data_IF_939952846710
#
_entry.id   IF_939952846710
#
_cell.length_a   1.000
_cell.length_b   1.000
_cell.length_c   1.000
_cell.angle_alpha   90.00
_cell.angle_beta   90.00
_cell.angle_gamma   90.00
#
_symmetry.space_group_name_H-M   'P 1'
#
loop_
_entity.id
_entity.type
_entity.pdbx_description
1 polymer ?
#
# COMPACT_ATOMS: atom_id res chain seq x y z
N UNK A 1 -3.39 -49.02 -12.22
CA UNK A 1 -3.06 -47.96 -13.35
C UNK A 1 -2.67 -47.10 -13.76
N UNK A 2 -1.56 -46.45 -12.88
CA UNK A 2 0.20 -46.19 -13.95
C UNK A 2 -0.78 -45.53 -14.87
N UNK A 3 -0.62 -44.25 -14.11
CA UNK A 3 -0.42 -43.11 -15.62
C UNK A 3 1.72 -42.65 -15.54
N UNK A 4 2.38 -43.06 -16.35
CA UNK A 4 3.71 -42.81 -16.28
C UNK A 4 4.18 -41.95 -16.54
N UNK A 5 5.04 -41.38 -15.89
CA UNK A 5 6.30 -39.95 -16.09
C UNK A 5 6.86 -40.42 -17.28
N UNK A 6 7.08 -40.32 -18.34
CA UNK A 6 7.85 -40.61 -19.11
C UNK A 6 9.06 -39.21 -19.40
N UNK A 7 9.80 -39.43 -18.73
CA UNK A 7 11.02 -38.56 -19.61
C UNK A 7 12.12 -39.06 -20.38
N UNK A 8 11.88 -38.68 -21.48
CA UNK A 8 13.11 -38.75 -22.46
C UNK A 8 13.62 -37.27 -22.57
N UNK A 9 14.90 -37.95 -22.51
CA UNK A 9 15.91 -37.20 -22.43
C UNK A 9 16.93 -37.02 -23.29
N UNK A 10 17.39 -35.70 -23.19
CA UNK A 10 19.23 -36.00 -23.77
C UNK A 10 19.41 -35.51 -25.16
N UNK A 11 19.98 -33.66 -24.50
CA UNK A 11 21.07 -33.61 -25.72
C UNK A 11 21.44 -32.07 -24.29
N UNK A 12 23.33 -31.97 -25.08
CA UNK A 12 23.72 -31.40 -23.66
C UNK A 12 24.31 -29.67 -24.38
N UNK A 13 23.86 -28.84 -22.81
CA UNK A 13 24.37 -27.88 -23.39
C UNK A 13 24.20 -26.90 -22.00
N UNK A 14 25.31 -26.68 -20.93
CA UNK A 14 25.21 -25.38 -20.36
C UNK A 14 23.94 -25.18 -19.66
N UNK A 15 23.16 -25.20 -18.31
CA UNK A 15 22.05 -24.56 -18.06
C UNK A 15 22.85 -24.10 -16.84
N UNK A 16 23.59 -22.83 -16.14
CA UNK A 16 23.10 -21.68 -15.32
C UNK A 16 22.16 -21.17 -15.30
N UNK A 17 21.03 -21.79 -15.38
CA UNK A 17 19.41 -21.20 -15.18
C UNK A 17 18.88 -21.41 -14.15
N UNK A 18 19.17 -20.29 -13.00
CA UNK A 18 18.76 -20.30 -11.70
C UNK A 18 17.49 -20.80 -11.47
N UNK A 19 17.14 -22.06 -10.87
CA UNK A 19 16.34 -22.66 -10.63
C UNK A 19 15.33 -21.76 -9.74
N UNK A 20 13.98 -20.94 -10.19
CA UNK A 20 13.46 -20.54 -9.32
C UNK A 20 12.70 -21.14 -8.45
N UNK A 21 12.58 -21.24 -7.20
CA UNK A 21 11.66 -22.22 -6.31
C UNK A 21 10.09 -22.47 -6.07
N UNK A 22 9.42 -23.12 -6.79
CA UNK A 22 7.62 -22.79 -7.05
C UNK A 22 6.94 -22.20 -5.79
N UNK A 23 7.72 -22.41 -4.46
CA UNK A 23 7.15 -22.26 -3.32
C UNK A 23 6.84 -20.77 -2.80
N UNK A 24 7.27 -19.58 -3.14
CA UNK A 24 7.39 -18.52 -3.13
C UNK A 24 6.12 -17.68 -3.10
N UNK A 25 4.75 -18.44 -3.94
CA UNK A 25 3.72 -17.64 -4.16
C UNK A 25 2.67 -18.18 -3.36
N UNK A 26 2.44 -16.95 -2.50
CA UNK A 26 1.02 -16.72 -1.32
C UNK A 26 0.38 -16.63 -2.45
N UNK A 27 -0.31 -18.05 -2.39
CA UNK A 27 -2.11 -17.65 -3.36
C UNK A 27 -3.25 -17.65 -2.01
N UNK A 28 -3.58 -16.64 -1.64
CA UNK A 28 -4.45 -16.62 -0.93
C UNK A 28 -5.86 -16.77 -1.24
N UNK A 29 -6.42 -18.35 -1.01
CA UNK A 29 -7.65 -18.53 -0.94
C UNK A 29 -8.51 -17.95 -0.25
N UNK A 30 -9.67 -17.51 -1.47
CA UNK A 30 -10.88 -16.90 -0.60
C UNK A 30 -11.78 -17.63 -0.04
N UNK A 31 -11.85 -17.21 1.53
CA UNK A 31 -13.39 -17.26 2.32
C UNK A 31 -12.92 -17.16 3.86
N UNK A 32 -13.29 -16.34 4.47
CA UNK A 32 -14.53 -16.82 4.64
C UNK A 32 -14.68 -14.78 6.21
N UNK A 33 -15.58 -14.24 5.87
CA UNK A 33 -16.81 -13.43 6.65
C UNK A 33 -17.71 -12.20 5.50
N UNK A 34 -18.67 -12.57 6.09
CA UNK A 34 -19.36 -11.89 5.15
C UNK A 34 -20.08 -10.33 6.00
N UNK A 35 -19.22 -9.62 5.78
CA UNK A 35 -19.58 -7.78 6.34
C UNK A 35 -20.73 -7.10 4.99
N UNK A 36 -21.71 -6.41 5.65
CA UNK A 36 -23.16 -6.14 5.19
C UNK A 36 -22.78 -5.04 3.93
N UNK A 37 -23.62 -5.21 2.78
CA UNK A 37 -23.54 -4.24 1.94
C UNK A 37 -23.76 -2.90 1.67
N UNK A 38 -22.75 -1.75 1.67
CA UNK A 38 -22.72 -0.92 1.46
C UNK A 38 -23.18 0.08 0.45
N UNK A 39 -24.63 0.36 0.98
CA UNK A 39 -25.37 0.92 -0.01
C UNK A 39 -25.24 2.33 0.17
N UNK A 40 -25.76 2.71 -1.69
CA UNK A 40 -25.40 4.06 -1.93
C UNK A 40 -24.89 5.46 -0.93
N UNK A 41 -24.14 6.00 -1.21
CA UNK A 41 -24.30 7.55 -0.67
C UNK A 41 -23.26 8.18 -2.07
N UNK A 42 -24.32 8.32 -2.79
CA UNK A 42 -24.58 9.75 -3.56
C UNK A 42 -23.39 11.10 -2.94
N UNK A 43 -23.11 11.85 -3.23
CA UNK A 43 -22.10 12.81 -3.00
C UNK A 43 -22.68 13.89 -2.08
N UNK A 44 -22.30 14.09 -1.23
CA UNK A 44 -22.55 15.14 -0.29
C UNK A 44 -22.37 17.05 -0.93
N UNK A 45 -23.44 17.53 -0.44
CA UNK A 45 -23.73 19.29 -1.08
C UNK A 45 -22.63 20.06 0.18
N UNK A 46 -21.94 20.47 -1.19
CA UNK A 46 -21.54 21.78 -0.48
C UNK A 46 -21.35 22.05 0.86
N UNK A 47 -20.58 22.71 1.79
CA UNK A 47 -20.08 23.87 2.74
C UNK A 47 -19.37 24.98 2.44
N UNK A 48 -19.96 25.78 3.03
CA UNK A 48 -19.57 27.39 2.84
C UNK A 48 -19.20 27.73 3.56
N UNK A 49 -18.44 28.78 4.27
CA UNK A 49 -17.66 28.33 5.33
C UNK A 49 -18.10 29.29 6.11
N UNK A 50 -17.46 28.97 7.26
CA UNK A 50 -17.92 29.28 9.00
C UNK A 50 -17.53 30.61 9.27
N UNK A 51 -17.84 32.07 9.81
CA UNK A 51 -17.53 32.90 9.70
C UNK A 51 -17.15 33.03 11.49
N UNK A 52 -16.00 33.92 11.64
CA UNK A 52 -15.49 34.49 12.66
C UNK A 52 -15.94 35.57 13.28
N UNK A 53 -16.40 34.46 14.97
CA UNK A 53 -17.23 35.76 15.61
C UNK A 53 -16.42 35.82 16.99
N UNK A 54 -15.63 37.15 17.31
CA UNK A 54 -15.29 37.14 18.27
C UNK A 54 -16.18 37.37 19.89
N UNK A 55 -15.30 37.26 20.63
CA UNK A 55 -15.66 38.47 22.08
C UNK A 55 -16.00 37.39 22.81
N UNK A 56 -16.09 38.29 24.51
CA UNK A 56 -14.83 39.11 24.72
C UNK A 56 -14.69 38.41 26.61
N UNK A 57 -13.78 39.45 26.78
CA UNK A 57 -12.95 39.01 28.05
C UNK A 57 -13.68 39.93 29.41
N UNK A 58 -13.17 39.50 30.37
CA UNK A 58 -12.77 40.04 31.49
C UNK A 58 -13.09 39.13 33.21
N UNK A 59 -11.70 39.57 33.49
CA UNK A 59 -11.33 39.48 34.95
C UNK A 59 -11.03 38.05 36.16
N UNK A 60 -10.67 38.00 36.93
CA UNK A 60 -9.51 39.11 37.80
C UNK A 60 -8.61 38.47 38.73
N UNK A 61 -7.26 39.29 39.29
CA UNK A 61 -6.41 38.95 40.01
C UNK A 61 -6.34 38.05 41.19
N UNK A 62 -5.13 37.63 41.52
CA UNK A 62 -4.33 37.45 42.57
C UNK A 62 -3.01 37.71 42.66
N UNK A 63 -2.86 38.71 43.97
CA UNK A 63 -0.95 39.20 43.69
C UNK A 63 0.34 38.76 45.10
N UNK A 64 0.84 38.34 44.75
CA UNK A 64 2.31 38.28 45.48
C UNK A 64 2.49 37.83 46.93
N UNK A 65 3.43 37.52 47.19
CA UNK A 65 4.95 38.16 47.55
C UNK A 65 6.32 38.18 46.93
N UNK A 66 7.17 38.83 46.32
CA UNK A 66 8.56 38.54 46.24
C UNK A 66 9.57 38.09 47.72
N UNK A 67 10.06 37.49 47.62
CA UNK A 67 11.31 37.51 48.69
C UNK A 67 12.78 37.14 47.69
N UNK A 68 13.99 37.59 48.22
CA UNK A 68 15.21 37.93 47.34
C UNK A 68 16.11 36.23 48.10
N UNK A 69 16.76 36.66 46.90
CA UNK A 69 18.39 35.60 46.56
C UNK A 69 19.10 36.06 47.95
N UNK A 70 20.70 34.88 48.30
CA UNK A 70 21.49 35.05 47.24
C UNK A 70 22.55 33.41 47.28
N UNK A 71 23.27 33.29 46.08
CA UNK A 71 24.19 32.46 45.87
C UNK A 71 24.53 31.46 46.66
N UNK A 72 25.04 30.34 46.13
CA UNK A 72 25.68 29.15 46.85
C UNK A 72 26.08 28.07 45.53
N UNK A 73 27.40 28.50 45.22
CA UNK A 73 28.51 27.24 44.51
C UNK A 73 28.30 25.85 44.98
N UNK A 74 28.41 25.12 44.14
CA UNK A 74 29.19 23.80 44.35
C UNK A 74 29.72 23.33 43.03
N UNK A 75 30.86 23.46 42.15
CA UNK A 75 31.31 22.97 41.14
C UNK A 75 31.86 21.25 42.08
N UNK A 76 31.65 20.22 41.97
CA UNK A 76 32.17 18.61 41.90
C UNK A 76 32.60 18.18 40.68
N UNK A 77 33.73 17.73 40.10
CA UNK A 77 34.03 17.45 39.08
C UNK A 77 34.14 15.78 38.95
N UNK A 78 33.77 15.30 37.91
CA UNK A 78 33.48 13.64 38.07
C UNK A 78 33.27 13.55 36.60
N UNK A 79 34.42 12.81 35.97
CA UNK A 79 34.76 12.01 34.53
C UNK A 79 33.53 11.47 34.11
N UNK A 80 32.83 11.76 32.89
CA UNK A 80 32.34 11.13 31.87
C UNK A 80 33.02 10.29 30.89
N UNK A 81 33.31 8.86 31.25
CA UNK A 81 33.96 8.40 30.20
C UNK A 81 32.78 7.98 29.04
N UNK A 82 33.66 8.05 28.11
CA UNK A 82 33.61 7.58 26.65
C UNK A 82 32.55 8.15 25.79
N UNK A 83 32.94 8.92 25.09
CA UNK A 83 32.20 8.62 23.33
C UNK A 83 32.74 8.39 21.98
N UNK A 84 32.60 7.32 21.94
CA UNK A 84 33.51 6.34 21.00
C UNK A 84 32.23 6.91 19.49
N UNK A 85 32.45 6.75 18.41
CA UNK A 85 31.71 7.36 17.70
C UNK A 85 30.27 7.05 17.28
N UNK A 86 29.21 7.76 17.86
CA UNK A 86 27.91 7.41 17.62
C UNK A 86 27.43 6.29 16.25
N UNK A 87 27.33 5.30 16.40
CA UNK A 87 26.79 4.55 15.53
C UNK A 87 25.79 4.62 15.60
N UNK A 88 25.09 5.61 14.82
CA UNK A 88 23.68 5.49 14.32
C UNK A 88 22.98 3.43 14.73
N UNK A 89 21.43 3.85 14.76
CA UNK A 89 20.59 2.53 14.52
C UNK A 89 21.40 1.38 14.25
N UNK A 90 21.36 0.19 14.57
CA UNK A 90 21.70 -1.10 13.72
C UNK A 90 21.73 -1.21 12.54
N UNK A 91 22.20 -1.35 11.14
CA UNK A 91 21.00 -1.69 10.13
C UNK A 91 20.22 -2.51 9.98
N UNK A 92 19.69 -3.24 10.68
CA UNK A 92 17.99 -4.20 10.94
C UNK A 92 17.23 -3.51 11.83
N UNK A 93 17.45 -2.48 12.31
CA UNK A 93 16.43 -1.62 12.87
C UNK A 93 16.20 -0.20 12.16
N UNK A 94 16.92 -0.06 11.20
CA UNK A 94 16.53 1.13 9.64
C UNK A 94 14.92 1.34 10.13
N UNK A 95 14.14 2.29 10.28
CA UNK A 95 12.86 2.62 10.18
C UNK A 95 12.60 2.27 8.45
N UNK A 96 11.59 2.13 8.61
CA UNK A 96 11.23 1.10 7.01
C UNK A 96 11.04 2.65 6.12
N UNK A 97 11.86 2.11 5.06
CA UNK A 97 11.45 3.42 3.85
C UNK A 97 10.67 3.11 3.15
N UNK A 98 10.20 4.42 2.09
CA UNK A 98 9.95 4.07 0.48
C UNK A 98 10.38 2.82 -0.01
N UNK A 99 9.62 2.17 -0.59
CA UNK A 99 9.99 0.94 -1.51
C UNK A 99 9.30 0.79 -2.84
N UNK A 100 9.77 0.66 -3.67
CA UNK A 100 9.42 0.77 -5.27
C UNK A 100 8.25 -1.00 -5.08
N UNK A 101 7.05 -0.70 -5.53
CA UNK A 101 6.47 -1.74 -5.58
C UNK A 101 5.71 -1.91 -6.91
N UNK A 102 6.13 -3.10 -7.72
CA UNK A 102 6.13 -3.39 -9.26
C UNK A 102 4.64 -3.96 -9.18
N UNK A 103 3.61 -3.85 -9.93
CA UNK A 103 2.53 -4.34 -10.13
C UNK A 103 2.71 -4.99 -11.36
N UNK A 104 1.94 -6.34 -11.33
CA UNK A 104 2.18 -6.78 -13.25
C UNK A 104 0.82 -7.82 -12.98
N UNK A 105 -0.35 -7.45 -13.72
CA UNK A 105 -1.57 -7.95 -13.88
C UNK A 105 -1.91 -8.31 -15.17
N UNK A 106 -2.09 -9.35 -15.24
CA UNK A 106 -2.77 -10.46 -15.95
C UNK A 106 -4.15 -9.78 -16.46
N UNK A 107 -4.32 -9.89 -17.69
CA UNK A 107 -5.79 -9.46 -17.96
C UNK A 107 -6.69 -10.71 -18.56
N UNK A 108 -7.98 -10.45 -18.36
CA UNK A 108 -8.89 -11.78 -19.08
C UNK A 108 -9.02 -11.88 -20.42
N UNK A 109 -9.27 -12.91 -21.51
CA UNK A 109 -9.49 -12.21 -22.77
C UNK A 109 -10.49 -11.59 -22.97
N UNK A 110 -10.49 -10.45 -24.12
CA UNK A 110 -11.64 -9.67 -24.18
C UNK A 110 -11.73 -8.42 -23.46
N UNK A 111 -11.05 -8.14 -22.48
CA UNK A 111 -10.64 -6.87 -21.70
C UNK A 111 -10.50 -5.88 -22.68
N UNK A 112 -11.76 -4.99 -22.99
CA UNK A 112 -11.60 -3.63 -23.83
C UNK A 112 -10.58 -2.98 -23.58
N UNK A 113 -9.72 -2.44 -24.71
CA UNK A 113 -9.28 -1.23 -24.58
C UNK A 113 -8.93 -0.67 -23.90
N UNK A 114 -7.90 0.30 -23.39
CA UNK A 114 -8.17 1.33 -22.21
C UNK A 114 -7.32 1.04 -21.15
N UNK A 115 -6.82 2.10 -20.48
CA UNK A 115 -6.01 2.43 -19.08
C UNK A 115 -6.64 1.35 -18.39
N UNK A 116 -5.81 0.40 -17.48
CA UNK A 116 -6.03 -0.39 -16.05
C UNK A 116 -5.30 0.63 -15.24
N UNK A 117 -6.48 0.62 -14.06
CA UNK A 117 -5.73 1.58 -12.51
C UNK A 117 -5.57 0.62 -11.36
N UNK A 118 -5.18 1.24 -10.46
CA UNK A 118 -5.03 0.77 -9.00
C UNK A 118 -5.75 1.80 -8.41
N UNK A 119 -6.85 1.13 -7.92
CA UNK A 119 -7.57 2.36 -6.53
C UNK A 119 -7.83 1.17 -5.72
N UNK A 120 -7.39 2.25 -4.71
CA UNK A 120 -6.70 1.68 -3.03
C UNK A 120 -6.19 2.90 -1.95
N UNK A 121 -6.16 2.22 -1.16
CA UNK A 121 -5.42 3.16 -0.02
C UNK A 121 -4.32 4.02 0.06
N UNK A 122 -3.60 3.78 -1.17
CA UNK A 122 -2.06 4.34 -1.35
C UNK A 122 -2.04 5.68 -1.05
N UNK A 123 -2.98 6.59 -1.30
CA UNK A 123 -2.65 8.51 -0.77
C UNK A 123 -3.46 8.67 -0.28
N UNK A 124 -4.09 8.08 1.02
CA UNK A 124 -4.75 8.75 1.79
C UNK A 124 -4.69 9.74 2.38
N UNK A 125 -3.61 9.97 2.94
CA UNK A 125 -3.15 11.41 2.99
C UNK A 125 -3.58 12.89 2.32
N UNK A 126 -3.77 11.86 1.08
CA UNK A 126 -3.48 13.52 0.15
C UNK A 126 -5.43 13.61 -0.30
N UNK A 127 -6.41 12.71 0.18
CA UNK A 127 -8.02 12.07 -0.08
C UNK A 127 -7.59 11.91 -1.29
N UNK A 128 -7.43 10.94 -2.25
CA UNK A 128 -7.08 10.21 -3.55
C UNK A 128 -7.49 9.25 -3.26
N UNK A 129 -7.55 8.52 -1.88
CA UNK A 129 -7.88 6.61 -1.92
C UNK A 129 -9.21 6.25 -2.76
N UNK A 130 -9.59 5.66 -2.80
CA UNK A 130 -10.40 4.61 -3.75
C UNK A 130 -10.72 5.31 -4.88
N UNK A 131 -10.13 5.86 -5.87
CA UNK A 131 -10.69 6.63 -7.01
C UNK A 131 -9.79 5.63 -8.61
N UNK A 132 -11.22 5.47 -9.07
CA UNK A 132 -11.10 4.13 -9.85
C UNK A 132 -10.44 4.63 -11.45
N UNK A 133 -10.00 5.60 -11.52
CA UNK A 133 -9.33 6.25 -12.91
C UNK A 133 -8.53 7.28 -11.96
N UNK A 134 -7.46 7.16 -11.05
CA UNK A 134 -6.07 7.99 -10.93
C UNK A 134 -5.54 7.63 -11.60
N UNK A 135 -5.01 8.91 -12.42
CA UNK A 135 -3.75 9.10 -13.53
C UNK A 135 -2.57 8.61 -12.77
N UNK A 136 -2.32 8.94 -11.38
CA UNK A 136 -0.91 8.59 -10.74
C UNK A 136 -1.09 7.06 -10.59
N UNK A 137 -1.87 5.95 -10.75
CA UNK A 137 -2.12 5.29 -10.84
C UNK A 137 -2.56 4.27 -11.76
N UNK A 138 -2.13 5.11 -12.78
CA UNK A 138 -2.33 4.26 -13.92
C UNK A 138 -1.38 3.17 -14.53
N UNK A 139 -1.68 1.98 -14.77
CA UNK A 139 -0.49 0.87 -15.42
C UNK A 139 -0.81 0.97 -16.87
N UNK A 140 0.39 0.71 -17.24
CA UNK A 140 0.82 0.86 -19.03
C UNK A 140 0.60 -1.12 -19.48
N UNK A 141 -0.27 -0.76 -20.08
CA UNK A 141 -0.93 -2.46 -20.48
C UNK A 141 -0.21 -2.60 -21.89
N UNK A 142 0.21 -3.83 -21.97
CA UNK A 142 1.12 -4.61 -23.05
C UNK A 142 0.53 -5.61 -23.23
N UNK A 143 -0.93 -5.74 -24.22
CA UNK A 143 -1.90 -6.76 -24.68
C UNK A 143 -2.89 -7.17 -23.75
N UNK A 144 -2.59 -8.35 -22.86
CA UNK A 144 -3.24 -8.79 -22.22
C UNK A 144 -2.25 -8.86 -20.79
N UNK A 145 -1.50 -8.00 -20.58
CA UNK A 145 -0.92 -7.89 -19.23
C UNK A 145 -0.88 -6.28 -19.32
N UNK A 146 -1.29 -5.97 -17.71
CA UNK A 146 -0.42 -4.61 -17.30
C UNK A 146 0.76 -4.57 -16.26
N UNK A 147 1.37 -3.41 -16.12
CA UNK A 147 2.67 -3.00 -15.60
C UNK A 147 2.74 -1.36 -15.28
N UNK A 148 3.04 -1.11 -13.36
CA UNK A 148 2.92 -0.13 -12.97
C UNK A 148 4.15 -0.49 -11.64
N UNK A 149 4.37 0.58 -11.48
CA UNK A 149 5.72 1.36 -9.94
C UNK A 149 4.90 1.56 -8.88
N UNK A 150 4.45 1.98 -8.02
CA UNK A 150 3.95 2.63 -6.73
C UNK A 150 5.34 2.60 -5.57
N UNK A 151 5.72 3.93 -5.42
CA UNK A 151 5.95 4.37 -4.19
C UNK A 151 5.65 4.07 -2.50
N UNK A 152 5.66 3.21 -2.16
CA UNK A 152 4.83 2.53 -0.95
C UNK A 152 5.71 2.56 -0.03
N UNK A 153 5.20 2.53 1.78
CA UNK A 153 6.09 2.68 2.73
C UNK A 153 6.29 0.96 3.29
N UNK A 154 7.34 0.33 3.28
CA UNK A 154 7.89 -0.99 3.30
C UNK A 154 7.12 -1.10 5.13
N UNK A 155 6.95 -2.30 5.32
CA UNK A 155 6.01 -2.87 6.14
C UNK A 155 4.92 -2.90 6.43
N UNK A 156 3.91 -1.54 5.78
CA UNK A 156 2.64 -0.99 6.16
C UNK A 156 2.11 -2.11 5.00
N UNK A 157 0.58 -2.13 5.37
CA UNK A 157 -0.54 -2.74 4.56
C UNK A 157 -1.81 -2.00 3.76
N UNK A 158 -1.68 -2.44 2.63
CA UNK A 158 -2.07 -1.51 1.76
C UNK A 158 -3.63 -2.42 1.22
N UNK A 159 -4.99 -1.58 0.95
CA UNK A 159 -6.04 -2.48 0.29
C UNK A 159 -6.21 -1.73 -1.24
N UNK A 160 -6.56 -2.73 -2.22
CA UNK A 160 -6.51 -2.13 -3.69
C UNK A 160 -7.78 -2.73 -4.21
N UNK A 161 -8.17 -2.61 -5.47
CA UNK A 161 -8.53 -2.94 -6.46
C UNK A 161 -7.93 -2.46 -8.21
N UNK A 162 -8.76 -3.50 -9.44
CA UNK A 162 -7.95 -3.04 -10.29
C UNK A 162 -9.49 -2.59 -10.85
N UNK A 163 -9.13 -1.73 -11.75
CA UNK A 163 -10.51 -0.86 -12.47
C UNK A 163 -9.97 -0.36 -14.05
N UNK A 164 -11.31 -0.19 -14.61
CA UNK A 164 -10.31 0.26 -15.96
C UNK A 164 -10.85 2.17 -15.82
N UNK A 165 -11.05 2.46 -14.95
CA UNK A 165 -11.10 4.19 -14.81
C UNK A 165 -12.56 3.89 -14.51
N UNK A 166 -13.86 3.32 -13.90
CA UNK A 166 -14.78 3.39 -13.41
C UNK A 166 -15.41 2.09 -12.73
N UNK A 167 -16.06 2.30 -11.19
CA UNK A 167 -16.56 1.24 -10.56
C UNK A 167 -17.32 0.33 -11.46
N UNK A 168 -17.79 0.83 -12.57
CA UNK A 168 -18.72 0.13 -12.80
C UNK A 168 -17.85 -0.51 -14.19
N UNK A 169 -16.73 -0.61 -14.00
CA UNK A 169 -15.45 -1.36 -15.08
C UNK A 169 -15.06 -1.78 -13.58
N UNK A 170 -14.80 -2.58 -12.69
CA UNK A 170 -14.09 -2.83 -11.91
C UNK A 170 -13.99 -4.57 -11.84
N UNK A 171 -12.87 -5.00 -11.53
CA UNK A 171 -13.05 -6.31 -11.03
C UNK A 171 -13.76 -7.25 -10.70
N UNK A 172 -14.23 -8.60 -11.48
CA UNK A 172 -14.95 -9.43 -10.84
C UNK A 172 -14.75 -10.64 -10.94
N UNK A 173 -15.22 -11.61 -9.93
CA UNK A 173 -14.95 -12.57 -10.09
C UNK A 173 -15.73 -14.04 -11.26
N UNK A 174 -14.82 -14.80 -11.55
CA UNK A 174 -15.41 -15.07 -13.21
C UNK A 174 -16.67 -15.75 -13.02
N UNK A 175 -17.16 -16.04 -12.26
CA UNK A 175 -19.11 -15.40 -12.08
C UNK A 175 -19.53 -14.73 -12.16
N UNK A 176 -19.14 -13.40 -12.14
CA UNK A 176 -19.67 -11.99 -11.87
C UNK A 176 -20.21 -11.62 -10.73
N UNK A 177 -19.24 -12.01 -9.58
CA UNK A 177 -19.31 -11.90 -8.24
C UNK A 177 -18.61 -10.65 -7.59
N UNK A 178 -18.50 -9.83 -6.85
CA UNK A 178 -17.59 -8.75 -6.45
C UNK A 178 -16.41 -9.39 -5.84
N UNK A 179 -15.44 -9.30 -6.10
CA UNK A 179 -14.23 -9.45 -5.88
C UNK A 179 -14.14 -8.73 -4.67
N UNK A 180 -13.30 -9.29 -3.39
CA UNK A 180 -12.80 -8.62 -2.17
C UNK A 180 -11.78 -7.78 -2.58
N UNK A 181 -11.31 -6.48 -1.49
CA UNK A 181 -10.20 -6.10 -1.70
C UNK A 181 -9.10 -6.38 -1.27
N UNK A 182 -8.14 -6.83 -2.47
CA UNK A 182 -6.66 -7.37 -2.33
C UNK A 182 -5.84 -6.43 -1.68
N UNK A 183 -5.07 -7.06 -0.97
CA UNK A 183 -4.60 -6.64 0.29
C UNK A 183 -2.79 -7.27 0.23
N UNK A 184 -1.74 -6.17 0.27
CA UNK A 184 -0.86 -6.11 0.31
C UNK A 184 0.12 -5.89 2.11
N UNK A 185 0.68 -6.94 1.85
CA UNK A 185 1.91 -5.86 3.15
C UNK A 185 3.14 -5.98 2.16
N UNK A 186 3.69 -4.54 2.47
CA UNK A 186 4.73 -4.31 1.36
C UNK A 186 6.15 -4.89 2.64
N UNK A 187 7.27 -5.54 2.10
CA UNK A 187 8.34 -6.73 2.64
C UNK A 187 9.06 -6.17 1.51
N UNK A 188 9.88 -5.50 1.46
CA UNK A 188 10.95 -4.98 0.63
C UNK A 188 12.43 -5.65 0.43
N UNK A 189 12.90 -5.98 -0.52
CA UNK A 189 14.00 -6.93 -0.63
C UNK A 189 15.28 -5.69 -1.59
N UNK A 190 16.24 -5.01 -0.98
CA UNK A 190 16.91 -4.42 -2.00
C UNK A 190 16.14 -3.05 -1.93
N UNK A 191 15.14 -2.53 -1.56
CA UNK A 191 14.33 -1.55 -1.96
C UNK A 191 13.12 -1.66 -3.06
N UNK A 192 12.75 -2.95 -3.23
CA UNK A 192 11.86 -3.48 -3.99
C UNK A 192 10.72 -4.40 -3.08
N UNK A 193 9.69 -4.57 -4.53
CA UNK A 193 8.76 -5.42 -3.76
C UNK A 193 7.69 -5.47 -5.17
N UNK A 194 7.47 -6.80 -5.47
CA UNK A 194 6.64 -7.23 -6.80
C UNK A 194 5.52 -8.36 -6.05
N UNK A 195 4.45 -7.29 -7.10
CA UNK A 195 3.03 -8.11 -6.87
C UNK A 195 2.54 -8.61 -7.97
N UNK A 196 2.42 -10.01 -8.74
CA UNK A 196 1.62 -10.34 -9.71
C UNK A 196 0.49 -10.82 -9.71
N UNK A 197 -0.65 -10.31 -10.09
CA UNK A 197 -1.75 -10.86 -10.03
C UNK A 197 -2.84 -11.07 -11.31
N UNK A 198 -3.97 -11.48 -10.71
CA UNK A 198 -5.04 -12.17 -12.07
C UNK A 198 -5.96 -11.71 -11.97
N UNK A 199 -6.45 -10.61 -13.20
CA UNK A 199 -8.32 -10.11 -12.79
C UNK A 199 -8.79 -11.64 -13.63
N UNK A 200 -9.72 -11.93 -12.65
CA UNK A 200 -10.97 -13.09 -13.56
C UNK A 200 -11.54 -12.45 -14.73
N UNK A 201 -12.51 -11.12 -14.52
CA UNK A 201 -13.36 -10.67 -15.18
C UNK A 201 -13.83 -9.62 -15.22
N UNK A 202 -14.80 -8.46 -16.05
CA UNK A 202 -15.16 -7.36 -15.35
C UNK A 202 -16.19 -6.57 -15.14
N UNK A 203 -17.10 -6.21 -14.53
CA UNK A 203 -18.12 -5.97 -13.97
C UNK A 203 -19.15 -5.85 -15.07
N UNK A 204 -18.41 -4.78 -16.47
CA UNK A 204 -19.46 -4.63 -17.31
C UNK A 204 -19.41 -5.26 -18.72
N UNK A 205 -18.35 -6.38 -18.69
CA UNK A 205 -18.64 -7.28 -20.17
C UNK A 205 -18.80 -8.99 -19.25
N UNK A 206 -18.98 -9.08 -17.83
CA UNK A 206 -18.85 -10.39 -17.36
C UNK A 206 -20.47 -11.10 -17.38
N UNK A 207 -20.40 -12.15 -18.46
CA UNK A 207 -21.24 -13.11 -18.60
C UNK A 207 -21.27 -14.56 -18.25
#
# INVERSE_FOLDING_TARGET
MVIKALCVGLSLALLASGCVDPDQYVTVDAAVDAAPPVRDQAPRPDLAPVQDQAMPADAQTDAGPLDGGPDGDVATDGDVADTGPDQGPPADMAAPGPCEVSFEVALPAGTPAGTIHLAGTFYEAEGRDWQPGDAALALTREGNTARGTVSLQDGDRYEYKYTRGDWEMVEVTGACGEVANRVIRVACLDGAFAVVDVVASWQDICQ
#
